data_IF_873637769502
#
_entry.id   IF_873637769502
#
_cell.length_a   1.000
_cell.length_b   1.000
_cell.length_c   1.000
_cell.angle_alpha   90.00
_cell.angle_beta   90.00
_cell.angle_gamma   90.00
#
_symmetry.space_group_name_H-M   'P 1'
#
loop_
_entity.id
_entity.type
_entity.pdbx_description
1 polymer ?
#
# COMPACT_ATOMS: atom_id res chain seq x y z
N UNK A 1 16.93 0.15 11.71
CA UNK A 1 15.85 -0.46 10.90
C UNK A 1 15.36 -1.59 11.20
N UNK A 2 14.37 -2.03 11.55
CA UNK A 2 13.80 -2.82 12.15
C UNK A 2 12.55 -3.63 11.07
N UNK A 3 12.59 -4.89 10.59
CA UNK A 3 11.52 -5.31 9.91
C UNK A 3 10.93 -6.01 10.79
N UNK A 4 9.45 -5.98 9.96
CA UNK A 4 8.43 -6.45 10.64
C UNK A 4 7.04 -6.80 9.67
N UNK A 5 6.45 -7.95 9.84
CA UNK A 5 4.83 -7.96 9.56
C UNK A 5 3.94 -6.53 9.54
N UNK A 6 3.38 -6.01 8.23
CA UNK A 6 2.48 -5.29 8.01
C UNK A 6 1.45 -4.71 9.31
N UNK A 7 0.86 -5.71 10.15
CA UNK A 7 0.13 -6.20 10.71
C UNK A 7 0.33 -5.38 12.20
N UNK A 8 1.86 -5.39 12.55
CA UNK A 8 2.26 -4.98 13.65
C UNK A 8 2.92 -3.75 13.93
N UNK A 9 2.67 -2.91 12.54
CA UNK A 9 3.21 -1.30 12.71
C UNK A 9 2.12 -0.58 13.39
N UNK A 10 1.06 -0.63 13.87
CA UNK A 10 0.32 0.64 15.13
C UNK A 10 0.77 -0.30 16.26
N UNK A 11 0.42 -1.38 16.64
CA UNK A 11 1.21 -1.81 18.06
C UNK A 11 2.79 -1.58 18.37
N UNK A 12 3.81 -1.40 17.32
CA UNK A 12 4.76 -1.29 17.33
C UNK A 12 5.14 0.06 17.64
N UNK A 13 4.67 1.18 16.87
CA UNK A 13 4.40 2.68 17.14
C UNK A 13 3.90 2.81 18.42
N UNK A 14 2.72 2.69 18.58
CA UNK A 14 1.46 2.68 20.56
C UNK A 14 2.36 2.19 21.26
N UNK A 15 2.97 1.06 21.68
CA UNK A 15 4.22 1.15 22.53
C UNK A 15 5.86 1.47 23.15
N UNK A 16 5.87 1.88 21.95
CA UNK A 16 7.22 2.76 21.81
C UNK A 16 8.54 1.94 21.13
N UNK A 17 7.99 0.61 20.61
CA UNK A 17 9.14 -0.20 20.23
C UNK A 17 10.12 0.28 18.83
N UNK A 18 9.12 1.22 18.19
CA UNK A 18 10.00 1.77 16.94
C UNK A 18 9.30 3.67 17.38
N UNK A 19 10.47 4.34 16.80
CA UNK A 19 10.26 5.96 17.08
C UNK A 19 9.23 6.44 15.83
N UNK A 20 9.15 5.39 14.49
CA UNK A 20 8.54 6.33 13.46
C UNK A 20 8.16 4.66 12.15
N UNK A 21 6.90 4.80 11.76
CA UNK A 21 6.89 3.70 10.83
C UNK A 21 7.16 4.33 9.27
N UNK A 22 7.94 3.96 8.38
CA UNK A 22 7.51 4.68 7.00
C UNK A 22 7.58 3.25 5.92
N UNK A 23 6.36 3.26 5.78
CA UNK A 23 6.16 1.90 5.00
C UNK A 23 4.58 1.89 3.97
N UNK A 24 4.41 2.74 3.59
CA UNK A 24 2.97 2.55 2.64
C UNK A 24 2.33 2.42 3.42
N UNK A 25 1.72 3.59 4.30
CA UNK A 25 0.54 3.41 5.40
C UNK A 25 -0.04 4.04 5.45
N UNK A 26 -1.74 4.01 5.40
CA UNK A 26 -2.65 4.93 4.75
C UNK A 26 -2.90 5.69 6.44
N UNK A 27 -2.90 6.84 5.88
CA UNK A 27 -3.50 7.67 7.06
C UNK A 27 -5.29 7.73 7.73
N UNK A 28 -5.75 6.41 8.03
CA UNK A 28 -6.97 6.38 8.20
C UNK A 28 -7.61 6.79 9.58
N UNK A 29 -8.84 6.94 9.78
CA UNK A 29 -9.58 7.92 11.02
C UNK A 29 -9.44 6.82 12.22
N UNK A 30 -9.47 5.43 11.77
CA UNK A 30 -9.38 4.32 12.62
C UNK A 30 -8.03 4.09 13.11
N UNK A 31 -6.80 4.40 12.31
CA UNK A 31 -5.44 4.75 13.01
C UNK A 31 -5.06 5.55 13.65
N UNK A 32 -5.63 6.91 13.57
CA UNK A 32 -5.55 7.82 13.98
C UNK A 32 -5.99 7.83 15.15
N UNK A 33 -7.00 7.36 15.67
CA UNK A 33 -7.29 6.77 17.32
C UNK A 33 -5.96 6.47 18.09
N UNK A 34 -4.90 5.54 17.80
CA UNK A 34 -3.78 5.09 18.23
C UNK A 34 -2.96 5.65 18.15
N UNK A 35 -2.14 6.65 16.63
CA UNK A 35 -0.67 6.87 16.41
C UNK A 35 -1.16 8.26 15.85
N UNK A 36 -0.42 9.38 15.78
CA UNK A 36 0.16 10.41 15.07
C UNK A 36 0.80 9.80 13.42
N UNK A 37 0.09 11.10 12.90
CA UNK A 37 1.08 11.25 11.26
C UNK A 37 1.46 12.18 11.01
N UNK A 38 2.32 11.77 10.17
CA UNK A 38 2.85 13.10 8.89
C UNK A 38 1.56 13.71 8.21
N UNK A 39 2.36 14.61 7.75
CA UNK A 39 1.69 14.88 6.27
C UNK A 39 1.92 13.80 4.90
N UNK A 40 1.21 13.75 4.13
CA UNK A 40 0.86 12.92 3.15
C UNK A 40 2.27 13.02 2.39
N UNK A 41 2.92 11.93 2.71
CA UNK A 41 4.54 12.06 2.04
C UNK A 41 4.32 11.67 0.03
N UNK A 42 2.95 10.61 0.02
CA UNK A 42 2.54 10.19 -1.43
C UNK A 42 1.22 10.03 -1.80
N UNK A 43 0.65 10.89 -2.84
CA UNK A 43 -0.99 10.29 -3.16
C UNK A 43 -0.97 9.02 -4.19
N UNK A 44 -1.38 7.70 -3.55
CA UNK A 44 -1.85 6.83 -3.98
C UNK A 44 -2.52 6.62 -5.38
N UNK A 45 -3.70 7.49 -5.46
CA UNK A 45 -4.76 8.02 -6.68
C UNK A 45 -5.65 6.69 -6.84
N UNK A 46 -4.72 5.10 -6.61
CA UNK A 46 -6.07 4.15 -7.11
C UNK A 46 -5.50 2.44 -6.39
N UNK A 47 -6.46 1.60 -6.15
CA UNK A 47 -6.12 0.36 -5.97
C UNK A 47 -5.78 -0.14 -7.01
N UNK A 48 -4.61 -1.12 -7.21
CA UNK A 48 -4.90 -1.64 -8.52
C UNK A 48 -5.64 -3.12 -8.27
N UNK A 49 -6.09 -4.11 -8.88
CA UNK A 49 -6.80 -4.97 -9.20
C UNK A 49 -5.56 -6.39 -9.99
N UNK A 50 -5.04 -7.28 -9.86
CA UNK A 50 -4.19 -7.94 -10.86
C UNK A 50 -4.96 -9.33 -10.52
N UNK A 51 -4.60 -10.33 -11.10
CA UNK A 51 -5.32 -11.75 -12.25
C UNK A 51 -4.14 -11.52 -13.01
N UNK A 52 -4.00 -13.81 -12.96
CA UNK A 52 -3.04 -14.04 -13.17
C UNK A 52 -3.15 -13.89 -14.97
N UNK A 53 -1.90 -14.05 -15.23
CA UNK A 53 -1.82 -13.42 -17.50
C UNK A 53 -3.21 -14.26 -18.01
N UNK A 54 -3.06 -15.15 -17.74
CA UNK A 54 -4.47 -16.01 -18.63
C UNK A 54 -5.48 -15.99 -17.58
N UNK A 55 -5.97 -15.65 -16.49
CA UNK A 55 -7.51 -15.39 -16.61
C UNK A 55 -8.22 -14.38 -16.48
N UNK A 56 -9.10 -14.73 -17.36
CA UNK A 56 -10.21 -14.03 -17.80
C UNK A 56 -11.62 -14.14 -17.25
N UNK A 57 -11.50 -14.67 -15.96
CA UNK A 57 -13.04 -14.25 -15.41
C UNK A 57 -12.98 -12.97 -14.34
N UNK A 58 -11.72 -12.18 -14.26
CA UNK A 58 -12.44 -10.80 -13.54
C UNK A 58 -12.12 -9.38 -14.60
N UNK A 59 -12.94 -8.54 -14.41
CA UNK A 59 -12.59 -7.64 -15.43
C UNK A 59 -12.95 -6.29 -14.69
N UNK A 60 -13.45 -6.37 -13.58
CA UNK A 60 -13.61 -4.90 -13.06
C UNK A 60 -13.99 -5.65 -11.34
N UNK A 61 -13.79 -4.54 -10.41
CA UNK A 61 -13.95 -4.59 -9.33
C UNK A 61 -15.25 -5.11 -8.61
N UNK A 62 -16.45 -5.08 -9.18
CA UNK A 62 -17.66 -6.18 -9.03
C UNK A 62 -17.22 -7.54 -9.34
N UNK A 63 -16.45 -7.79 -10.33
CA UNK A 63 -16.02 -9.31 -10.47
C UNK A 63 -15.69 -10.24 -8.92
N UNK A 64 -15.04 -9.39 -8.21
CA UNK A 64 -14.32 -9.84 -7.40
C UNK A 64 -15.34 -10.50 -6.40
N UNK A 65 -16.42 -10.30 -6.02
CA UNK A 65 -18.27 -11.06 -5.29
C UNK A 65 -17.89 -12.50 -5.80
N UNK A 66 -17.62 -13.05 -4.49
CA UNK A 66 -17.48 -14.40 -4.56
C UNK A 66 -16.12 -15.12 -4.79
N UNK A 67 -15.23 -14.37 -5.36
CA UNK A 67 -13.91 -14.93 -5.45
C UNK A 67 -13.04 -15.01 -4.29
N UNK A 68 -12.14 -15.39 -4.14
CA UNK A 68 -10.64 -15.89 -3.37
C UNK A 68 -9.81 -14.33 -3.73
N UNK A 69 -9.50 -13.89 -2.39
CA UNK A 69 -8.74 -12.54 -3.10
C UNK A 69 -7.31 -12.30 -2.04
N UNK A 70 -6.13 -12.22 -2.38
CA UNK A 70 -4.73 -12.35 -1.01
C UNK A 70 -4.97 -10.58 -1.30
N UNK A 71 -4.23 -10.42 -0.21
CA UNK A 71 -4.07 -8.87 0.67
C UNK A 71 -3.28 -8.79 1.77
N UNK A 72 -2.62 -7.99 2.18
CA UNK A 72 -1.58 -8.01 3.54
C UNK A 72 -2.69 -7.82 4.10
N UNK A 73 -2.29 -8.56 5.45
CA UNK A 73 -3.16 -8.51 6.77
C UNK A 73 -3.41 -6.82 7.01
N UNK A 74 -4.20 -6.46 7.98
CA UNK A 74 -4.07 -5.29 8.17
C UNK A 74 -3.86 -4.07 7.38
N UNK A 75 -4.32 -4.03 6.48
CA UNK A 75 -4.13 -2.94 5.29
C UNK A 75 -5.69 -2.61 4.54
N UNK A 76 -5.62 -1.30 4.25
CA UNK A 76 -6.63 -0.90 3.35
C UNK A 76 -7.05 -1.60 2.15
N UNK A 77 -6.01 -2.74 1.71
CA UNK A 77 -6.18 -3.23 0.54
C UNK A 77 -7.20 -4.42 0.87
N UNK A 78 -6.88 -5.52 1.96
CA UNK A 78 -7.85 -5.98 2.70
C UNK A 78 -9.27 -5.52 3.14
N UNK A 79 -9.19 -4.48 3.80
CA UNK A 79 -10.61 -3.86 3.79
C UNK A 79 -11.77 -3.83 2.34
N UNK A 80 -10.98 -3.21 1.64
CA UNK A 80 -11.26 -2.70 0.26
C UNK A 80 -11.78 -4.17 -0.17
N UNK A 81 -11.51 -5.12 0.01
CA UNK A 81 -11.27 -7.23 -0.93
C UNK A 81 -13.23 -7.61 -0.07
N UNK A 82 -12.83 -6.69 1.37
CA UNK A 82 -13.91 -7.60 1.90
C UNK A 82 -14.96 -6.33 1.45
N UNK A 83 -15.13 -5.17 1.35
CA UNK A 83 -16.26 -4.12 0.85
C UNK A 83 -16.49 -4.94 -0.52
N UNK A 84 -15.84 -5.15 -1.77
CA UNK A 84 -15.73 -5.85 -2.61
C UNK A 84 -16.58 -6.86 -3.07
N UNK A 85 -16.95 -7.60 -1.74
CA UNK A 85 -17.10 -8.86 -1.30
C UNK A 85 -16.94 -10.47 -1.81
N UNK A 86 -15.28 -9.88 -2.28
CA UNK A 86 -14.61 -11.36 -1.80
C UNK A 86 -14.94 -12.74 -0.75
N UNK A 87 -15.29 -13.48 -1.76
CA UNK A 87 -15.82 -14.71 -0.57
C UNK A 87 -14.74 -15.36 0.85
N UNK A 88 -13.48 -15.02 0.33
CA UNK A 88 -11.89 -15.38 1.23
C UNK A 88 -11.42 -14.44 0.84
N UNK A 89 -10.70 -14.33 1.70
CA UNK A 89 -9.47 -13.39 2.19
C UNK A 89 -8.87 -14.75 2.00
N UNK A 90 -7.11 -14.33 1.41
CA UNK A 90 -6.20 -15.50 1.92
C UNK A 90 -4.90 -14.21 2.53
N UNK A 91 -5.11 -13.57 3.68
CA UNK A 91 -4.08 -12.91 3.96
C UNK A 91 -2.43 -13.11 3.92
N UNK A 92 -1.79 -12.54 3.41
CA UNK A 92 -0.85 -12.23 3.42
C UNK A 92 0.21 -11.68 4.50
N UNK A 93 0.78 -11.70 5.39
CA UNK A 93 1.92 -10.63 6.22
C UNK A 93 2.86 -9.71 5.42
N UNK A 94 3.58 -9.97 4.38
CA UNK A 94 4.23 -9.33 3.63
C UNK A 94 3.72 -9.14 2.16
N UNK A 95 4.51 -8.18 1.31
CA UNK A 95 3.83 -7.90 -0.29
C UNK A 95 4.34 -8.75 -1.05
N UNK A 96 5.61 -9.39 -0.83
CA UNK A 96 5.87 -10.69 -1.66
C UNK A 96 4.82 -11.47 -1.79
N UNK A 97 4.39 -12.27 -0.50
CA UNK A 97 3.32 -13.18 -0.74
C UNK A 97 2.27 -13.20 -0.87
N UNK A 98 1.44 -11.98 -1.23
CA UNK A 98 0.48 -11.67 -2.18
C UNK A 98 0.20 -12.55 -4.05
N UNK A 99 1.61 -11.66 -4.15
CA UNK A 99 2.27 -12.51 -5.72
C UNK A 99 2.48 -13.33 -5.67
N UNK A 100 2.85 -14.05 -4.90
CA UNK A 100 3.45 -15.67 -4.76
C UNK A 100 2.08 -16.35 -4.54
N UNK A 101 0.82 -15.82 -3.66
CA UNK A 101 -0.51 -16.77 -3.53
C UNK A 101 -1.33 -16.42 -4.98
N UNK A 102 -1.47 -15.26 -5.76
CA UNK A 102 -1.68 -15.61 -7.00
C UNK A 102 -1.07 -16.37 -7.99
N UNK A 103 0.12 -15.95 -8.21
CA UNK A 103 0.72 -17.39 -8.57
C UNK A 103 0.58 -18.69 -8.87
N UNK A 104 0.73 -18.75 -7.10
CA UNK A 104 0.42 -20.47 -7.18
C UNK A 104 -1.25 -20.60 -7.20
N UNK A 105 -1.92 -20.18 -7.32
CA UNK A 105 -3.46 -20.15 -7.55
C UNK A 105 -4.39 -20.15 -6.50
N UNK A 106 -3.86 -20.06 -4.91
CA UNK A 106 -3.90 -19.99 -3.88
C UNK A 106 -4.75 -18.64 -3.76
N UNK A 107 -5.15 -17.39 -5.00
CA UNK A 107 -6.29 -16.86 -4.90
C UNK A 107 -6.67 -16.74 -6.41
N UNK A 108 -7.75 -15.68 -6.51
CA UNK A 108 -8.39 -15.63 -7.67
C UNK A 108 -8.04 -14.03 -7.91
N UNK A 109 -7.24 -13.31 -7.34
CA UNK A 109 -7.05 -12.00 -7.44
C UNK A 109 -5.96 -11.59 -6.66
N UNK A 110 -5.46 -10.30 -6.89
CA UNK A 110 -4.81 -9.39 -5.69
C UNK A 110 -5.22 -8.29 -5.57
N UNK A 111 -5.42 -7.47 -4.47
CA UNK A 111 -5.90 -6.30 -4.39
C UNK A 111 -4.10 -5.34 -3.99
N UNK A 112 -3.65 -4.33 -4.68
CA UNK A 112 -2.81 -3.83 -3.86
C UNK A 112 -2.66 -2.28 -4.45
N UNK A 113 -1.81 -1.85 -4.37
CA UNK A 113 -1.31 -0.09 -4.48
C UNK A 113 -1.00 0.12 -5.63
N UNK A 114 -1.11 0.85 -6.39
CA UNK A 114 -0.74 1.18 -7.46
C UNK A 114 1.04 1.47 -7.87
N UNK A 115 1.72 1.75 -6.87
CA UNK A 115 3.13 1.97 -7.11
C UNK A 115 3.88 0.33 -6.61
N UNK A 116 3.06 -0.55 -5.89
CA UNK A 116 3.52 -2.09 -6.20
C UNK A 116 3.20 -2.67 -7.09
N UNK A 117 1.70 -2.28 -7.66
CA UNK A 117 1.42 -2.66 -8.80
C UNK A 117 2.38 -3.10 -9.84
N UNK A 118 2.92 -1.68 -10.17
CA UNK A 118 3.98 -1.31 -11.06
C UNK A 118 5.50 -1.52 -10.99
N UNK A 119 5.63 -1.80 -9.53
CA UNK A 119 7.27 -2.51 -9.11
C UNK A 119 7.01 -3.88 -9.94
N UNK A 120 6.25 -4.50 -8.79
CA UNK A 120 5.76 -6.13 -9.46
C UNK A 120 6.22 -6.32 -11.10
N UNK A 121 4.68 -5.59 -11.67
CA UNK A 121 4.82 -5.57 -12.77
C UNK A 121 6.21 -5.70 -14.07
N UNK A 122 6.79 -4.49 -13.35
CA UNK A 122 8.00 -4.20 -14.41
C UNK A 122 9.24 -4.66 -13.70
N UNK A 123 9.05 -5.67 -12.99
CA UNK A 123 10.46 -6.60 -12.61
C UNK A 123 10.19 -8.44 -12.95
N UNK A 124 9.11 -8.39 -14.04
CA UNK A 124 8.85 -9.35 -14.61
C UNK A 124 8.25 -10.39 -14.20
N UNK A 125 6.88 -9.42 -12.72
CA UNK A 125 5.44 -10.14 -12.88
C UNK A 125 4.51 -9.62 -14.01
N UNK A 126 4.41 -9.32 -15.12
CA UNK A 126 4.24 -8.91 -16.22
C UNK A 126 3.60 -10.18 -17.31
N UNK A 127 5.09 -10.57 -16.93
CA UNK A 127 4.61 -12.54 -17.38
C UNK A 127 3.59 -13.51 -16.73
N UNK A 128 3.36 -12.69 -15.80
CA UNK A 128 2.52 -14.38 -14.67
C UNK A 128 1.37 -13.10 -14.19
N UNK A 129 0.87 -11.84 -14.33
CA UNK A 129 0.13 -11.32 -14.18
C UNK A 129 -0.16 -9.99 -14.68
N UNK A 130 -1.61 -9.42 -14.80
CA UNK A 130 -2.23 -8.42 -15.40
C UNK A 130 -2.92 -7.58 -14.66
N UNK A 131 -2.76 -6.47 -14.28
CA UNK A 131 -4.02 -5.55 -14.14
C UNK A 131 -5.09 -5.68 -14.38
N UNK A 132 -6.30 -5.49 -14.53
CA UNK A 132 -7.87 -5.64 -14.89
C UNK A 132 -8.77 -4.47 -14.47
N UNK A 133 -8.18 -4.09 -13.42
CA UNK A 133 -8.80 -3.08 -12.93
C UNK A 133 -8.43 -2.46 -11.84
N UNK A 134 -9.00 -1.06 -11.60
CA UNK A 134 -8.31 0.23 -10.61
C UNK A 134 -9.93 0.64 -10.08
N UNK A 135 -9.48 0.89 -8.44
CA UNK A 135 -10.78 0.87 -7.41
C UNK A 135 -9.74 2.69 -7.16
N UNK A 136 -10.46 3.76 -7.73
CA UNK A 136 -9.88 5.57 -6.85
C UNK A 136 -9.81 5.48 -5.57
N UNK A 137 -9.03 6.09 -5.19
CA UNK A 137 -8.22 6.42 -3.50
C UNK A 137 -8.01 7.79 -3.54
N UNK A 138 -8.89 8.04 -2.55
CA UNK A 138 -8.37 9.64 -2.41
C UNK A 138 -7.15 10.00 -1.20
N UNK A 139 -6.70 8.24 -0.80
CA UNK A 139 -6.18 8.00 0.44
C UNK A 139 -4.15 8.64 -0.04
N UNK A 140 -3.62 8.83 1.20
CA UNK A 140 -1.92 9.29 0.81
C UNK A 140 -1.28 8.06 1.99
N UNK A 141 0.03 8.37 1.67
CA UNK A 141 0.43 7.71 2.67
C UNK A 141 1.40 8.18 3.76
N UNK A 142 1.45 8.11 4.82
CA UNK A 142 2.05 8.81 5.47
C UNK A 142 2.93 8.29 6.84
N UNK A 143 3.43 9.14 7.25
CA UNK A 143 4.56 8.53 8.77
C UNK A 143 3.84 8.67 10.04
N UNK A 144 3.97 7.10 10.08
CA UNK A 144 3.31 6.99 11.56
C UNK A 144 4.30 7.28 13.09
N UNK A 145 3.89 7.97 13.89
CA UNK A 145 4.77 7.72 15.09
C UNK A 145 3.58 7.74 16.26
N UNK A 146 4.46 7.75 17.82
CA UNK A 146 3.37 7.56 18.63
C UNK A 146 2.97 8.94 18.86
N UNK A 147 1.32 8.59 19.26
CA UNK A 147 0.21 9.91 19.37
C UNK A 147 0.62 10.61 20.27
N UNK A 148 1.77 10.48 21.59
CA UNK A 148 2.25 11.79 22.48
C UNK A 148 3.08 12.49 21.80
N UNK A 149 3.86 12.05 20.84
CA UNK A 149 5.52 12.68 20.20
C UNK A 149 5.09 13.74 19.64
N UNK A 150 4.21 15.08 19.96
CA UNK A 150 3.81 15.82 19.15
C UNK A 150 5.09 16.34 18.13
N UNK A 151 6.48 16.44 19.03
CA UNK A 151 7.43 17.16 18.52
C UNK A 151 8.05 16.40 17.57
N UNK A 152 8.03 15.25 17.67
CA UNK A 152 8.53 14.37 16.47
C UNK A 152 7.96 14.40 15.07
N UNK A 153 6.69 14.58 15.12
CA UNK A 153 5.15 14.79 14.19
C UNK A 153 6.09 16.15 13.05
N UNK A 154 5.99 17.41 14.28
CA UNK A 154 6.35 18.88 13.67
C UNK A 154 7.48 18.59 13.12
N UNK A 155 8.66 17.80 14.08
CA UNK A 155 9.93 17.50 12.95
C UNK A 155 10.09 16.99 11.96
N UNK A 156 9.27 15.86 11.57
CA UNK A 156 8.88 15.17 10.21
C UNK A 156 8.42 15.73 9.19
N UNK A 157 7.12 16.39 9.58
CA UNK A 157 6.50 17.45 9.03
C UNK A 157 7.83 18.31 7.92
N UNK A 158 8.56 19.25 8.68
CA UNK A 158 9.52 20.33 8.86
C UNK A 158 10.34 19.83 7.91
N UNK A 159 11.06 18.38 8.13
CA UNK A 159 12.07 17.61 7.11
C UNK A 159 11.25 17.30 5.66
N UNK A 160 10.04 16.70 5.76
CA UNK A 160 8.99 16.72 4.49
C UNK A 160 9.21 17.61 3.44
N UNK A 161 8.98 18.83 4.00
CA UNK A 161 8.17 20.13 3.75
C UNK A 161 9.83 20.56 2.10
N UNK A 162 11.11 20.28 3.56
CA UNK A 162 12.22 20.79 2.71
C UNK A 162 12.54 19.85 1.70
N UNK A 163 12.19 18.26 1.93
CA UNK A 163 12.81 17.45 0.89
C UNK A 163 11.89 17.54 -0.40
N UNK A 164 10.63 18.35 -0.30
CA UNK A 164 9.80 18.27 -1.63
C UNK A 164 9.96 19.44 -2.12
N UNK A 165 10.07 20.54 -1.22
CA UNK A 165 10.69 21.90 -1.96
C UNK A 165 12.34 22.21 -2.59
N UNK A 166 13.15 21.07 -2.28
CA UNK A 166 14.08 20.96 -2.73
C UNK A 166 15.09 20.26 -4.06
N UNK A 167 13.88 19.20 -4.07
CA UNK A 167 13.64 19.16 -5.20
C UNK A 167 14.61 17.26 -5.13
N UNK A 168 14.65 16.87 -3.90
CA UNK A 168 15.11 16.00 -3.91
C UNK A 168 14.00 14.59 -3.49
N UNK A 169 12.80 15.18 -3.37
CA UNK A 169 11.79 14.40 -3.98
C UNK A 169 11.42 14.03 -5.06
N UNK A 170 11.50 14.78 -5.97
CA UNK A 170 11.60 14.62 -7.58
C UNK A 170 12.45 13.64 -7.93
N UNK A 171 13.45 13.43 -7.83
CA UNK A 171 15.24 12.37 -7.69
C UNK A 171 14.76 11.65 -7.52
N UNK A 172 14.27 11.27 -5.79
CA UNK A 172 14.17 10.00 -5.84
C UNK A 172 12.92 9.10 -6.08
N UNK A 173 11.18 10.22 -6.63
CA UNK A 173 10.38 9.81 -7.48
C UNK A 173 10.48 8.84 -8.86
N UNK A 174 11.78 9.80 -9.65
CA UNK A 174 12.32 9.55 -10.78
C UNK A 174 12.89 8.11 -10.59
N UNK A 175 14.26 8.22 -9.79
CA UNK A 175 14.63 7.11 -9.32
C UNK A 175 14.07 5.97 -9.22
N UNK A 176 13.11 5.90 -8.50
CA UNK A 176 12.28 4.42 -8.27
C UNK A 176 11.31 4.09 -9.23
N UNK A 177 10.43 4.76 -9.42
CA UNK A 177 9.47 4.95 -10.44
C UNK A 177 9.38 5.10 -11.80
N UNK A 178 11.28 5.54 -12.55
CA UNK A 178 11.36 6.36 -13.88
C UNK A 178 10.26 7.54 -14.58
N UNK A 179 9.58 7.76 -13.89
CA UNK A 179 8.51 9.39 -13.61
C UNK A 179 9.04 10.15 -13.42
N UNK A 180 8.46 11.26 -13.30
CA UNK A 180 8.85 12.34 -12.47
C UNK A 180 7.21 12.62 -12.10
N UNK A 181 7.39 13.50 -10.64
CA UNK A 181 6.02 14.16 -9.84
C UNK A 181 5.19 14.89 -10.53
N UNK A 182 5.88 15.75 -11.91
CA UNK A 182 5.37 16.65 -12.76
C UNK A 182 4.78 16.27 -13.85
N UNK A 183 4.87 14.78 -14.34
CA UNK A 183 4.65 14.18 -15.45
C UNK A 183 3.04 13.65 -15.68
N UNK A 184 2.25 14.65 -14.63
CA UNK A 184 0.89 14.82 -15.28
C UNK A 184 0.29 15.38 -16.26
#
# INVERSE_FOLDING_TARGET
>A
YTDMPFSQFMTAVENKKVDVVISAVEGTAERAEKAAFSDVYYKKGVYCILVRKDDDRIHAADDLKGKTVTAVKGSTNEALAKKLGADQIVEAEYNADIFKNLEAGKADAVITDEPLAYYYLGHGGAEKAKTVATVPSDDGFVILMNKEDVKMQQDINGALKKVMENGVYDQLFHKWFNVSVSGK
#
